data_IF_805364036956
#
_entry.id   IF_805364036956
#
_cell.length_a   1.000
_cell.length_b   1.000
_cell.length_c   1.000
_cell.angle_alpha   90.00
_cell.angle_beta   90.00
_cell.angle_gamma   90.00
#
_symmetry.space_group_name_H-M   'P 1'
#
loop_
_entity.id
_entity.type
_entity.pdbx_description
1 polymer ?
#
# COMPACT_ATOMS: atom_id res chain seq x y z
N UNK A 1 -2.68 6.28 -1.28
CA UNK A 1 -2.69 6.27 -0.14
C UNK A 1 -4.52 6.10 0.42
N UNK A 2 -5.34 5.80 1.45
CA UNK A 2 -6.63 5.62 1.70
C UNK A 2 -7.74 6.97 0.99
N UNK A 3 -7.04 8.37 1.34
CA UNK A 3 -7.99 9.55 0.94
C UNK A 3 -7.90 9.43 -0.63
N UNK A 4 -6.51 8.94 -1.12
CA UNK A 4 -6.32 9.62 -2.62
C UNK A 4 -7.63 8.23 -2.88
N UNK A 5 -7.64 7.11 -2.68
CA UNK A 5 -8.28 5.94 -3.03
C UNK A 5 -9.30 6.13 -2.98
N UNK A 6 -10.55 7.02 -1.86
CA UNK A 6 -11.77 7.77 -1.75
C UNK A 6 -12.15 9.03 -3.11
N UNK A 7 -11.17 9.23 -2.91
CA UNK A 7 -10.94 10.39 -4.06
C UNK A 7 -11.12 10.11 -5.66
N UNK A 8 -10.38 8.93 -5.43
CA UNK A 8 -10.59 8.53 -6.85
C UNK A 8 -11.57 7.09 -7.56
N UNK A 9 -12.68 7.08 -6.39
CA UNK A 9 -13.71 6.27 -6.45
C UNK A 9 -13.26 4.66 -6.62
N UNK A 10 -12.11 4.15 -5.94
CA UNK A 10 -11.42 3.02 -6.07
C UNK A 10 -12.32 2.38 -5.15
N UNK A 11 -12.19 0.92 -5.26
CA UNK A 11 -12.64 -0.40 -4.62
C UNK A 11 -12.61 -0.62 -3.20
N UNK A 12 -10.71 -0.10 -3.37
CA UNK A 12 -10.07 -0.77 -2.40
C UNK A 12 -8.34 0.36 -1.87
N UNK A 13 -8.70 0.14 -0.36
CA UNK A 13 -7.50 1.24 -0.10
C UNK A 13 -6.27 1.24 -0.24
N UNK A 14 -6.23 -0.08 -1.46
CA UNK A 14 -4.60 0.10 -2.34
C UNK A 14 -5.13 0.33 -3.57
N UNK A 15 -5.59 1.23 -3.98
CA UNK A 15 -6.14 1.95 -5.07
C UNK A 15 -6.89 0.78 -6.03
N UNK A 16 -7.76 0.69 -5.31
CA UNK A 16 -8.64 -0.49 -6.11
C UNK A 16 -7.52 -2.03 -6.52
N UNK A 17 -6.00 -2.27 -6.26
CA UNK A 17 -5.60 -3.49 -6.23
C UNK A 17 -5.67 -4.30 -4.44
N UNK A 18 -6.06 -5.59 -4.79
CA UNK A 18 -5.53 -6.33 -3.33
C UNK A 18 -4.38 -6.35 -2.81
N UNK A 19 -3.22 -6.91 -3.60
CA UNK A 19 -2.13 -6.85 -3.29
C UNK A 19 -1.42 -5.47 -3.30
N UNK A 20 -0.17 -5.38 -2.34
CA UNK A 20 0.45 -4.33 -2.09
C UNK A 20 1.77 -4.48 -1.68
N UNK A 21 2.85 -4.20 -1.79
CA UNK A 21 4.43 -4.03 -1.25
C UNK A 21 5.10 -2.50 -0.06
N UNK A 22 5.18 -2.97 0.67
CA UNK A 22 6.10 -1.40 1.10
C UNK A 22 7.22 -1.69 1.52
N UNK A 23 8.36 -0.42 1.04
CA UNK A 23 9.83 -0.73 1.53
C UNK A 23 9.91 -0.03 2.76
N UNK A 24 10.83 -0.21 3.29
CA UNK A 24 11.29 0.35 4.70
C UNK A 24 13.02 0.20 4.16
N UNK A 25 13.71 1.43 4.44
CA UNK A 25 15.20 1.52 4.03
C UNK A 25 15.65 2.26 5.07
N UNK A 26 16.63 1.42 5.89
CA UNK A 26 17.52 1.35 6.80
C UNK A 26 18.93 2.05 6.88
N UNK A 27 19.62 2.64 7.91
CA UNK A 27 20.99 3.23 7.44
C UNK A 27 21.81 1.60 7.34
N UNK A 28 22.81 1.49 6.22
CA UNK A 28 23.47 0.68 5.49
C UNK A 28 23.11 -0.10 3.85
N UNK A 29 22.65 -1.07 3.88
CA UNK A 29 21.82 -1.88 2.62
C UNK A 29 20.91 -2.53 3.28
N UNK A 30 20.07 -2.39 4.16
CA UNK A 30 19.15 -2.79 5.09
C UNK A 30 17.49 -2.45 4.02
N UNK A 31 16.83 -3.48 3.39
CA UNK A 31 15.39 -3.59 3.07
C UNK A 31 14.78 -4.36 3.10
N UNK A 32 13.79 -3.81 4.37
CA UNK A 32 12.52 -4.17 5.03
C UNK A 32 11.56 -4.06 3.91
N UNK A 33 10.61 -5.18 3.47
CA UNK A 33 10.17 -5.61 2.34
C UNK A 33 8.37 -6.32 3.53
N UNK A 34 7.59 -5.69 3.32
CA UNK A 34 6.12 -6.49 3.56
C UNK A 34 5.28 -5.99 2.56
N UNK A 35 4.64 -7.71 2.53
CA UNK A 35 3.48 -7.71 1.50
C UNK A 35 1.63 -7.16 2.11
N UNK A 36 1.44 -6.36 1.63
CA UNK A 36 0.01 -6.12 1.69
C UNK A 36 -1.16 -6.61 1.84
N UNK A 37 -1.93 -6.83 2.27
CA UNK A 37 -3.41 -6.92 2.00
C UNK A 37 -4.43 -5.92 2.03
N UNK A 38 -5.24 -5.20 1.04
CA UNK A 38 -6.02 -4.07 1.11
C UNK A 38 -7.00 -4.15 1.42
N UNK A 39 -8.19 -3.81 2.36
CA UNK A 39 -9.22 -3.83 2.37
C UNK A 39 -10.30 -2.93 1.30
N UNK A 40 -11.64 -2.91 1.64
CA UNK A 40 -12.81 -2.76 0.76
C UNK A 40 -12.64 -1.32 1.45
N UNK A 41 -12.74 -0.18 0.99
CA UNK A 41 -12.77 1.55 1.04
C UNK A 41 -14.53 1.96 1.46
#
# INVERSE_FOLDING_TARGET
TRKASLQNDCSTTGEGLEMGVLFGFGPGLTIETVVLKSVPL
#
